data_IF_357323692099
#
_entry.id   IF_357323692099
#
_cell.length_a   1.000
_cell.length_b   1.000
_cell.length_c   1.000
_cell.angle_alpha   90.00
_cell.angle_beta   90.00
_cell.angle_gamma   90.00
#
_symmetry.space_group_name_H-M   'P 1'
#
loop_
_entity.id
_entity.type
_entity.pdbx_description
1 polymer ?
#
# COMPACT_ATOMS: atom_id res chain seq x y z
N UNK A 1 7.74 -5.19 22.89
CA UNK A 1 8.07 -4.20 21.42
C UNK A 1 8.30 -2.61 22.78
N UNK A 2 8.92 -1.83 22.28
CA UNK A 2 8.91 -0.65 23.02
C UNK A 2 9.65 0.68 22.06
N UNK A 3 8.45 0.60 21.16
CA UNK A 3 8.84 1.71 19.95
C UNK A 3 7.56 2.69 20.93
N UNK A 4 7.93 3.75 19.99
CA UNK A 4 6.95 5.20 20.56
C UNK A 4 5.60 5.19 20.25
N UNK A 5 5.09 4.36 19.44
CA UNK A 5 3.30 3.69 19.51
C UNK A 5 3.16 3.13 20.33
N UNK A 6 3.76 2.50 21.18
CA UNK A 6 3.53 1.04 21.80
C UNK A 6 1.83 0.84 22.48
N UNK A 7 1.34 2.03 23.11
CA UNK A 7 -0.57 2.05 23.40
C UNK A 7 -0.98 2.26 22.32
N UNK A 8 -1.23 2.89 21.00
CA UNK A 8 -1.81 3.66 20.32
C UNK A 8 -1.77 3.66 18.57
N UNK A 9 -0.82 2.42 18.27
CA UNK A 9 -0.27 2.12 17.03
C UNK A 9 -1.37 2.48 15.88
N UNK A 10 -2.48 2.04 16.12
CA UNK A 10 -3.55 2.28 14.67
C UNK A 10 -3.78 3.33 14.78
N UNK A 11 -4.09 4.27 15.94
CA UNK A 11 -4.15 5.42 16.34
C UNK A 11 -3.93 6.29 15.43
N UNK A 12 -2.05 6.35 15.68
CA UNK A 12 -1.34 7.21 14.61
C UNK A 12 -1.29 6.66 12.83
N UNK A 13 -1.41 5.50 13.19
CA UNK A 13 -1.77 4.90 11.79
C UNK A 13 -2.31 5.44 10.68
N UNK A 14 -3.39 5.37 11.62
CA UNK A 14 -5.04 6.39 10.51
C UNK A 14 -4.28 7.65 10.09
N UNK A 15 -4.04 8.64 11.31
CA UNK A 15 -3.70 9.79 11.21
C UNK A 15 -2.74 9.94 10.00
N UNK A 16 -1.55 9.16 9.77
CA UNK A 16 -0.93 9.30 8.81
C UNK A 16 -0.82 9.24 8.08
N UNK A 17 -2.31 7.85 7.53
CA UNK A 17 -2.83 7.51 6.36
C UNK A 17 -4.10 8.26 6.07
N UNK A 18 -4.40 8.75 6.66
CA UNK A 18 -5.67 9.78 6.27
C UNK A 18 -5.09 10.68 5.81
N UNK A 19 -3.55 11.77 6.28
CA UNK A 19 -3.14 12.89 5.55
C UNK A 19 -2.52 11.90 3.80
N UNK A 20 -2.03 10.94 3.85
CA UNK A 20 -1.45 10.34 2.92
C UNK A 20 -2.87 10.33 1.76
N UNK A 21 -4.05 10.03 2.52
CA UNK A 21 -4.75 9.81 1.66
C UNK A 21 -5.37 11.05 0.64
N UNK A 22 -5.55 12.09 1.57
CA UNK A 22 -6.11 13.24 0.90
C UNK A 22 -5.29 13.92 0.55
N UNK A 23 -3.70 13.59 0.54
CA UNK A 23 -2.84 14.90 -0.15
C UNK A 23 -2.50 13.59 -1.87
N UNK A 24 -2.53 12.41 -1.48
CA UNK A 24 -2.25 11.19 -2.44
C UNK A 24 -2.58 10.22 -3.07
N UNK A 25 -3.20 9.78 -2.40
CA UNK A 25 -4.00 7.97 -2.98
C UNK A 25 -5.79 8.47 -3.44
N UNK A 26 -5.98 9.38 -2.20
CA UNK A 26 -7.39 9.48 -2.98
C UNK A 26 -7.30 10.59 -3.87
N UNK A 27 -6.50 11.75 -4.19
CA UNK A 27 -6.76 12.42 -5.66
C UNK A 27 -6.31 11.65 -6.76
N UNK A 28 -5.23 10.15 -6.57
CA UNK A 28 -4.72 9.59 -7.78
C UNK A 28 -6.05 8.51 -8.26
N UNK A 29 -6.51 8.34 -7.06
CA UNK A 29 -7.29 6.91 -6.67
C UNK A 29 -8.49 8.18 -7.91
N UNK A 30 -9.43 8.84 -7.52
CA UNK A 30 -10.32 9.46 -7.66
C UNK A 30 -10.23 9.84 -9.69
N UNK A 31 -8.87 10.19 -10.06
CA UNK A 31 -8.57 10.16 -11.53
C UNK A 31 -8.52 8.90 -11.90
N UNK A 32 -8.39 8.25 -11.89
CA UNK A 32 -8.31 6.51 -12.10
C UNK A 32 -9.94 6.47 -12.54
N UNK A 33 -10.82 6.32 -11.44
CA UNK A 33 -12.05 5.91 -11.54
C UNK A 33 -12.43 7.15 -12.71
N UNK A 34 -12.04 8.28 -12.66
CA UNK A 34 -12.49 9.23 -13.54
C UNK A 34 -12.86 9.20 -14.92
N UNK A 35 -11.29 8.73 -15.07
CA UNK A 35 -11.16 8.02 -16.79
C UNK A 35 -11.12 6.56 -16.76
N UNK A 36 -12.39 6.07 -15.94
CA UNK A 36 -12.55 4.97 -16.64
C UNK A 36 -10.83 3.55 -16.31
N UNK A 37 -9.85 4.06 -15.77
CA UNK A 37 -8.38 3.85 -15.57
C UNK A 37 -7.53 4.37 -15.87
N UNK A 38 -6.17 3.61 -16.34
CA UNK A 38 -4.66 4.64 -16.29
C UNK A 38 -5.11 5.19 -17.92
N UNK A 39 -4.47 6.41 -17.84
CA UNK A 39 -3.71 7.36 -18.86
C UNK A 39 -2.45 6.71 -18.87
N UNK A 40 -1.56 7.02 -19.77
CA UNK A 40 0.05 7.39 -19.37
C UNK A 40 0.43 8.25 -18.62
N UNK A 41 0.08 9.45 -18.78
CA UNK A 41 0.49 10.38 -17.98
C UNK A 41 0.02 10.51 -16.60
N UNK A 42 -1.35 9.91 -16.11
CA UNK A 42 -1.35 9.32 -15.11
C UNK A 42 -0.74 8.36 -14.46
N UNK A 43 -0.46 7.25 -14.82
CA UNK A 43 0.45 6.12 -14.83
C UNK A 43 1.70 6.66 -14.38
N UNK A 44 2.53 7.37 -15.10
CA UNK A 44 3.85 8.17 -14.86
C UNK A 44 3.78 9.36 -13.81
N UNK A 45 2.77 9.62 -13.53
CA UNK A 45 2.56 10.79 -11.92
C UNK A 45 2.38 9.48 -10.74
N UNK A 46 1.72 8.37 -10.66
CA UNK A 46 1.74 7.62 -9.76
C UNK A 46 3.12 6.72 -9.62
N UNK A 47 3.70 6.54 -10.74
CA UNK A 47 5.25 6.10 -10.58
C UNK A 47 6.23 6.83 -9.97
N UNK A 48 6.09 8.22 -10.46
CA UNK A 48 6.89 9.07 -9.79
C UNK A 48 6.59 9.61 -7.78
N UNK A 49 5.58 9.49 -8.09
CA UNK A 49 5.06 9.90 -6.19
C UNK A 49 5.28 8.46 -5.96
N UNK A 50 5.66 7.36 -6.26
CA UNK A 50 5.50 6.05 -5.64
C UNK A 50 7.29 5.70 -5.47
N UNK A 51 7.60 7.01 -6.50
CA UNK A 51 9.23 5.89 -6.60
C UNK A 51 9.62 4.50 -7.36
N UNK A 52 8.87 4.51 -7.96
CA UNK A 52 9.32 3.15 -9.14
C UNK A 52 8.92 3.76 -10.62
N UNK A 53 9.07 5.24 -11.12
CA UNK A 53 9.18 5.87 -12.21
C UNK A 53 10.97 5.29 -12.75
N UNK A 54 11.67 4.96 -11.89
CA UNK A 54 12.79 4.79 -12.61
C UNK A 54 13.08 2.91 -12.92
N UNK A 55 12.15 2.39 -12.46
CA UNK A 55 12.11 1.05 -12.62
C UNK A 55 11.47 0.70 -14.24
N UNK A 56 10.33 2.03 -15.11
CA UNK A 56 9.65 2.14 -15.82
C UNK A 56 10.31 2.91 -17.10
N UNK A 57 10.84 1.80 -18.31
CA UNK A 57 11.75 2.31 -19.15
C UNK A 57 11.26 3.52 -19.89
N UNK A 58 11.97 4.01 -20.75
CA UNK A 58 11.29 5.59 -21.79
C UNK A 58 12.19 4.43 -23.07
N UNK A 59 12.13 3.89 -24.11
CA UNK A 59 12.98 3.26 -25.15
C UNK A 59 13.31 4.70 -25.77
N UNK A 60 14.88 4.69 -26.06
CA UNK A 60 15.50 5.75 -26.31
C UNK A 60 15.30 5.91 -27.53
N UNK A 61 14.58 5.50 -28.36
CA UNK A 61 13.90 5.66 -29.98
C UNK A 61 12.60 5.98 -30.08
N UNK A 62 11.59 6.49 -28.80
CA UNK A 62 10.38 6.83 -28.96
C UNK A 62 10.19 8.45 -29.72
N UNK A 63 9.45 8.05 -31.43
CA UNK A 63 8.85 8.72 -32.05
C UNK A 63 8.41 9.89 -30.77
N UNK A 64 7.86 10.99 -30.69
CA UNK A 64 7.62 12.03 -30.50
C UNK A 64 6.12 11.91 -30.03
N UNK A 65 5.74 11.56 -28.64
CA UNK A 65 4.31 11.26 -28.42
C UNK A 65 3.73 10.40 -28.35
N UNK A 66 4.73 9.54 -27.65
CA UNK A 66 3.86 8.01 -27.64
C UNK A 66 4.53 7.34 -26.31
N UNK A 67 3.94 7.10 -25.24
CA UNK A 67 4.68 6.34 -24.14
C UNK A 67 4.38 4.87 -24.06
N UNK A 68 4.92 4.51 -24.95
CA UNK A 68 5.58 2.53 -25.25
C UNK A 68 5.43 1.57 -24.63
N UNK A 69 5.97 1.79 -23.33
CA UNK A 69 6.31 1.39 -21.81
C UNK A 69 5.39 1.26 -20.98
N UNK A 70 4.27 2.78 -20.83
CA UNK A 70 3.48 3.02 -20.14
C UNK A 70 2.26 2.41 -21.04
N UNK A 71 1.95 2.56 -22.07
CA UNK A 71 0.99 2.08 -22.94
C UNK A 71 0.70 0.56 -22.44
N UNK A 72 1.79 -0.10 -22.70
CA UNK A 72 1.98 -1.84 -22.55
C UNK A 72 1.66 -2.08 -21.32
N UNK A 73 2.22 -1.33 -20.51
CA UNK A 73 2.07 -1.41 -18.97
C UNK A 73 1.05 -1.46 -18.47
N UNK A 74 0.13 -0.36 -18.35
CA UNK A 74 -1.64 -0.15 -18.64
C UNK A 74 -2.21 -1.42 -19.43
N UNK A 75 -2.11 -1.77 -20.09
CA UNK A 75 -2.58 -3.01 -20.92
C UNK A 75 -2.24 -4.60 -19.96
N UNK A 76 -1.13 -4.28 -19.10
CA UNK A 76 -0.60 -5.77 -18.59
C UNK A 76 -2.02 -5.58 -17.14
N UNK A 77 -1.65 -4.22 -16.55
CA UNK A 77 -2.47 -4.23 -15.57
C UNK A 77 -3.93 -4.17 -15.86
N UNK A 78 -4.32 -3.78 -16.46
CA UNK A 78 -5.45 -3.80 -16.74
C UNK A 78 -6.11 -5.10 -16.95
N UNK A 79 -5.33 -5.99 -17.66
CA UNK A 79 -5.81 -7.57 -17.55
C UNK A 79 -5.76 -8.07 -16.27
N UNK A 80 -4.65 -7.72 -15.90
CA UNK A 80 -4.27 -8.63 -14.52
C UNK A 80 -5.69 -7.83 -13.28
N UNK A 81 -5.85 -6.92 -13.29
CA UNK A 81 -7.20 -6.30 -12.16
C UNK A 81 -8.35 -6.98 -13.09
N UNK A 82 -8.53 -6.95 -14.61
CA UNK A 82 -9.90 -8.05 -14.89
C UNK A 82 -9.80 -9.65 -14.18
N UNK A 83 -8.62 -10.23 -14.06
CA UNK A 83 -8.20 -11.64 -13.71
C UNK A 83 -8.20 -11.33 -12.19
N UNK A 84 -8.88 -10.24 -11.61
CA UNK A 84 -7.94 -10.07 -10.06
C UNK A 84 -8.52 -11.19 -9.01
N UNK A 85 -7.69 -11.92 -8.30
CA UNK A 85 -8.18 -13.36 -7.59
C UNK A 85 -8.45 -12.74 -6.82
N UNK A 86 -9.39 -14.17 -5.52
CA UNK A 86 -9.80 -13.83 -5.02
C UNK A 86 -8.91 -13.57 -3.39
N UNK A 87 -8.29 -14.33 -3.72
CA UNK A 87 -6.94 -14.77 -2.35
C UNK A 87 -5.72 -13.77 -2.65
N UNK A 88 -4.94 -13.29 -1.35
CA UNK A 88 -3.77 -12.89 -1.49
C UNK A 88 -2.48 -13.60 -1.94
N UNK A 89 -2.65 -14.26 -1.68
CA UNK A 89 -1.62 -15.77 -2.35
C UNK A 89 -1.65 -15.49 -3.74
N UNK A 90 -3.12 -15.77 -4.27
CA UNK A 90 -2.94 -15.97 -5.87
C UNK A 90 -2.87 -14.17 -6.39
N UNK A 91 -3.21 -13.15 -5.56
CA UNK A 91 -3.20 -11.94 -5.67
C UNK A 91 -1.84 -11.79 -5.95
N UNK A 92 -0.96 -11.78 -5.09
CA UNK A 92 1.08 -11.56 -5.27
C UNK A 92 1.42 -12.56 -6.37
N UNK A 93 0.89 -13.76 -6.82
CA UNK A 93 1.35 -14.66 -8.04
C UNK A 93 1.28 -13.87 -9.20
N UNK A 94 -0.05 -13.40 -9.55
CA UNK A 94 -0.76 -12.39 -10.28
C UNK A 94 0.38 -11.56 -10.35
N UNK A 95 0.55 -10.52 -9.53
CA UNK A 95 1.56 -9.50 -9.82
C UNK A 95 2.94 -9.85 -10.38
N UNK A 96 3.57 -10.93 -9.54
CA UNK A 96 4.81 -11.30 -10.15
C UNK A 96 4.63 -11.89 -11.46
N UNK A 97 3.89 -12.71 -12.02
CA UNK A 97 3.43 -13.15 -13.90
C UNK A 97 3.47 -11.51 -14.49
N UNK A 98 2.79 -11.13 -14.25
CA UNK A 98 2.98 -9.27 -14.67
C UNK A 98 3.69 -8.32 -14.63
N UNK A 99 4.69 -8.66 -13.44
CA UNK A 99 6.03 -7.83 -13.41
C UNK A 99 6.91 -8.73 -14.26
N UNK A 100 7.16 -10.12 -14.33
CA UNK A 100 7.63 -10.80 -15.42
C UNK A 100 7.56 -10.54 -17.00
N UNK A 101 6.14 -10.51 -17.25
CA UNK A 101 5.62 -10.02 -18.52
C UNK A 101 6.27 -8.49 -19.11
N UNK A 102 5.89 -7.94 -18.20
CA UNK A 102 6.80 -6.22 -18.40
C UNK A 102 8.39 -6.41 -18.42
N UNK A 103 8.78 -6.60 -18.16
CA UNK A 103 9.97 -7.24 -17.76
C UNK A 103 11.06 -8.11 -19.14
N UNK A 104 9.86 -8.72 -19.83
CA UNK A 104 10.26 -9.49 -21.09
C UNK A 104 10.02 -8.86 -22.05
N UNK A 105 9.06 -8.00 -21.95
CA UNK A 105 8.11 -6.95 -22.96
C UNK A 105 9.33 -5.92 -22.97
N UNK A 106 10.54 -5.61 -22.14
CA UNK A 106 11.33 -4.94 -22.24
C UNK A 106 11.09 -3.38 -21.94
N UNK A 107 9.63 -3.63 -21.16
CA UNK A 107 9.07 -2.02 -20.41
C UNK A 107 9.77 -1.87 -19.52
N UNK A 108 10.02 -2.89 -18.59
CA UNK A 108 11.01 -2.30 -16.91
C UNK A 108 12.13 -3.12 -16.86
N UNK A 109 12.91 -2.21 -16.59
CA UNK A 109 14.44 -2.46 -15.48
C UNK A 109 14.41 -3.57 -14.36
N UNK A 110 15.00 -4.48 -14.51
CA UNK A 110 14.70 -5.67 -13.60
C UNK A 110 13.01 -6.25 -13.44
N UNK A 111 12.74 -7.03 -12.71
CA UNK A 111 11.77 -7.56 -11.57
C UNK A 111 10.96 -6.16 -10.85
N UNK A 112 9.63 -5.48 -11.68
CA UNK A 112 9.31 -4.14 -10.97
C UNK A 112 8.35 -4.84 -9.68
N UNK A 113 7.69 -6.40 -9.02
CA UNK A 113 7.20 -6.42 -8.53
C UNK A 113 6.02 -5.46 -7.70
N UNK A 114 6.74 -4.78 -6.69
CA UNK A 114 6.53 -3.29 -6.01
C UNK A 114 5.68 -2.34 -7.07
N UNK A 115 6.41 -1.59 -8.01
CA UNK A 115 5.57 -1.41 -8.82
C UNK A 115 4.25 -1.69 -9.55
N UNK A 116 4.31 -2.86 -9.84
CA UNK A 116 3.04 -3.71 -10.07
C UNK A 116 1.86 -3.59 -9.19
N UNK A 117 2.29 -4.19 -8.16
CA UNK A 117 1.02 -3.97 -7.20
C UNK A 117 0.18 -2.56 -6.73
N UNK A 118 1.61 -1.60 -6.78
CA UNK A 118 0.38 -0.34 -6.78
C UNK A 118 -0.11 0.49 -8.12
N UNK A 119 0.31 -0.19 -8.91
CA UNK A 119 -0.65 0.25 -10.37
C UNK A 119 -1.98 -0.81 -10.23
N UNK A 120 -1.99 -1.86 -9.84
CA UNK A 120 -2.83 -2.45 -10.01
C UNK A 120 -4.30 -2.32 -8.38
N UNK A 121 -3.51 -1.95 -7.08
CA UNK A 121 -3.91 -1.07 -6.04
C UNK A 121 -4.58 -0.01 -6.71
N UNK A 122 -4.58 0.97 -7.27
CA UNK A 122 -5.19 2.48 -7.68
C UNK A 122 -6.59 1.36 -9.03
N UNK A 123 -6.51 0.10 -9.02
CA UNK A 123 -7.27 -0.49 -10.52
C UNK A 123 -8.64 -1.36 -9.14
N UNK A 124 -8.27 -1.92 -8.33
CA UNK A 124 -8.57 -2.47 -7.30
C UNK A 124 -8.17 -2.53 -5.80
N UNK A 125 -8.72 -1.03 -5.04
CA UNK A 125 -7.83 -1.21 -4.39
C UNK A 125 -8.57 -2.07 -2.86
N UNK A 126 -10.06 -3.07 -3.53
CA UNK A 126 -10.73 -3.55 -2.14
C UNK A 126 -9.83 -4.77 -1.35
N UNK A 127 -9.88 -4.86 -0.27
CA UNK A 127 -9.35 -6.11 0.68
C UNK A 127 -8.24 -6.23 0.37
N UNK A 128 -7.04 -5.28 -0.07
CA UNK A 128 -5.22 -6.10 0.37
C UNK A 128 -4.85 -4.31 0.16
N UNK A 129 -3.67 -4.59 0.26
CA UNK A 129 -2.22 -3.50 0.50
C UNK A 129 -1.27 -3.94 -0.75
N UNK A 130 -1.11 -2.36 -1.32
CA UNK A 130 0.14 -2.47 -2.08
C UNK A 130 1.85 -3.01 -1.38
N UNK A 131 2.62 -3.77 -2.07
CA UNK A 131 3.87 -4.33 -1.33
C UNK A 131 4.81 -3.02 -0.90
N UNK A 132 5.35 -2.61 0.03
CA UNK A 132 6.73 -1.71 0.67
C UNK A 132 7.19 -3.06 1.38
N UNK A 133 8.54 -2.08 1.37
CA UNK A 133 9.84 -3.25 2.08
C UNK A 133 9.37 -2.49 3.39
N UNK A 134 9.07 -1.63 3.79
CA UNK A 134 8.96 -1.27 5.30
C UNK A 134 7.69 -2.01 6.12
N UNK A 135 6.44 -2.25 5.45
CA UNK A 135 5.29 -3.04 5.27
C UNK A 135 6.25 -4.73 5.67
N UNK A 136 6.29 -5.03 4.89
CA UNK A 136 7.19 -6.40 4.45
C UNK A 136 7.92 -6.29 6.22
N UNK A 137 9.00 -5.74 6.18
CA UNK A 137 9.86 -5.63 7.25
C UNK A 137 9.19 -5.83 8.60
N UNK A 138 7.88 -5.08 8.96
CA UNK A 138 6.83 -4.76 10.00
C UNK A 138 6.74 -6.10 10.08
N UNK A 139 6.16 -6.70 8.94
CA UNK A 139 5.58 -8.31 9.17
C UNK A 139 6.93 -9.22 9.46
N UNK A 140 7.85 -8.85 9.85
CA UNK A 140 9.03 -9.52 10.10
C UNK A 140 9.49 -10.51 9.03
N UNK A 141 9.39 -9.73 7.79
CA UNK A 141 10.33 -10.80 6.13
C UNK A 141 11.73 -10.22 6.29
N UNK A 142 12.34 -11.33 6.00
CA UNK A 142 13.91 -10.83 6.01
C UNK A 142 14.73 -9.97 4.97
N UNK A 143 15.29 -9.28 5.22
CA UNK A 143 15.47 -7.97 3.73
C UNK A 143 16.60 -8.86 3.38
N UNK A 144 17.13 -9.57 3.80
CA UNK A 144 18.39 -10.27 2.84
C UNK A 144 17.72 -11.42 1.50
N UNK A 145 16.25 -11.56 1.93
CA UNK A 145 15.80 -12.45 1.04
C UNK A 145 15.67 -11.43 -1.06
N UNK A 146 15.52 -12.13 -1.97
CA UNK A 146 15.28 -11.90 -3.08
C UNK A 146 14.11 -11.04 -3.29
N UNK A 147 13.86 -10.22 -4.13
CA UNK A 147 12.76 -9.40 -3.98
C UNK A 147 11.23 -10.19 -4.52
N UNK A 148 11.38 -10.81 -5.41
CA UNK A 148 10.21 -11.83 -5.39
C UNK A 148 9.83 -12.62 -3.95
N UNK A 149 10.73 -13.18 -3.55
CA UNK A 149 10.49 -13.91 -2.07
C UNK A 149 10.58 -13.29 -1.19
N UNK A 150 10.76 -11.87 -1.02
CA UNK A 150 10.17 -11.33 0.18
C UNK A 150 8.48 -10.61 -0.35
N UNK A 151 8.40 -10.52 -1.51
CA UNK A 151 6.87 -10.06 -2.00
C UNK A 151 5.97 -11.29 -1.87
N UNK A 152 6.37 -12.46 -2.01
CA UNK A 152 5.49 -13.58 -1.62
C UNK A 152 4.95 -14.14 -0.23
N UNK A 153 6.63 -14.06 1.01
CA UNK A 153 5.93 -13.84 1.71
C UNK A 153 5.32 -12.91 2.89
N UNK A 154 5.23 -11.67 2.17
CA UNK A 154 4.89 -10.71 2.93
C UNK A 154 3.40 -10.93 2.69
N UNK A 155 2.67 -11.12 1.43
CA UNK A 155 1.78 -11.38 1.10
C UNK A 155 0.65 -13.32 1.78
N UNK A 156 1.89 -14.11 1.94
CA UNK A 156 1.64 -15.08 2.88
C UNK A 156 1.35 -14.75 4.58
N UNK A 157 2.47 -13.72 4.58
CA UNK A 157 1.78 -13.88 6.13
C UNK A 157 0.76 -12.66 6.54
N UNK A 158 0.63 -11.81 5.93
CA UNK A 158 -0.78 -11.04 5.64
C UNK A 158 -1.99 -11.95 5.75
N UNK A 159 -1.84 -12.96 5.10
CA UNK A 159 -3.14 -14.12 4.76
C UNK A 159 -3.00 -15.11 6.10
N UNK A 160 -2.04 -15.31 6.70
CA UNK A 160 -1.81 -16.40 7.65
C UNK A 160 -1.92 -15.47 9.00
N UNK A 161 -2.18 -13.93 9.00
CA UNK A 161 -2.10 -12.87 9.98
C UNK A 161 -4.05 -12.84 10.46
N UNK A 162 -4.67 -13.37 9.16
CA UNK A 162 -5.78 -13.11 8.89
C UNK A 162 -6.03 -11.71 8.70
N UNK A 163 -5.56 -11.11 7.73
CA UNK A 163 -5.41 -9.45 7.12
C UNK A 163 -7.00 -9.34 6.89
N UNK A 164 -7.41 -10.04 6.10
CA UNK A 164 -8.74 -9.57 5.29
C UNK A 164 -9.93 -10.06 6.48
N UNK A 165 -10.01 -10.32 7.94
CA UNK A 165 -10.91 -10.75 8.92
C UNK A 165 -10.21 -9.41 9.58
N UNK A 166 -9.02 -8.97 9.62
CA UNK A 166 -8.68 -7.72 10.47
C UNK A 166 -9.44 -5.85 9.76
N UNK A 167 -9.36 -6.18 8.59
CA UNK A 167 -10.22 -5.37 7.25
C UNK A 167 -11.48 -5.19 7.55
N UNK A 168 -12.35 -6.23 7.39
CA UNK A 168 -13.51 -6.48 7.58
C UNK A 168 -14.14 -5.89 9.02
N UNK A 169 -13.10 -6.27 10.07
CA UNK A 169 -13.50 -5.46 11.22
C UNK A 169 -13.84 -3.85 11.20
N UNK A 170 -12.69 -3.13 10.80
CA UNK A 170 -12.61 -1.97 10.55
C UNK A 170 -13.33 -1.14 9.29
N UNK A 171 -13.46 -1.70 8.24
CA UNK A 171 -14.19 -0.85 7.01
C UNK A 171 -15.79 -0.24 7.37
N UNK A 172 -16.93 -1.18 8.24
CA UNK A 172 -17.95 -0.40 8.24
C UNK A 172 -17.50 0.94 9.40
N UNK A 173 -16.35 1.11 9.93
CA UNK A 173 -16.26 1.95 11.07
C UNK A 173 -15.76 3.29 9.88
N UNK A 174 -15.11 2.79 9.61
CA UNK A 174 -14.81 4.12 8.45
C UNK A 174 -15.76 4.56 7.23
N UNK A 175 -16.32 3.38 6.63
CA UNK A 175 -17.26 3.80 6.06
C UNK A 175 -18.62 4.97 6.89
N UNK A 176 -18.72 4.61 7.52
CA UNK A 176 -19.69 5.74 8.53
C UNK A 176 -19.00 6.56 9.06
N UNK A 177 -17.71 6.90 8.66
CA UNK A 177 -16.86 7.93 9.53
C UNK A 177 -16.90 9.71 8.48
N UNK A 178 -15.91 10.54 8.73
CA UNK A 178 -15.83 11.79 8.09
C UNK A 178 -15.04 11.56 6.88
N UNK A 179 -14.30 10.42 6.62
CA UNK A 179 -13.80 10.33 5.37
C UNK A 179 -13.98 8.57 4.96
N UNK A 180 -15.42 8.53 4.58
CA UNK A 180 -16.15 6.93 4.05
C UNK A 180 -15.23 6.36 2.68
N UNK A 181 -14.62 7.43 1.79
CA UNK A 181 -13.53 6.30 0.98
C UNK A 181 -12.19 5.99 1.55
N UNK A 182 -11.59 6.36 2.78
CA UNK A 182 -10.88 6.20 3.48
C UNK A 182 -10.33 4.34 3.36
N UNK A 183 -9.63 3.57 2.48
CA UNK A 183 -9.23 1.99 2.24
C UNK A 183 -8.87 1.75 3.58
N UNK A 184 -9.94 1.12 4.41
CA UNK A 184 -9.02 0.23 5.75
C UNK A 184 -7.53 -0.62 5.65
N UNK A 185 -7.71 -0.98 4.31
CA UNK A 185 -6.70 -2.35 4.14
C UNK A 185 -5.25 -1.17 4.05
N UNK A 186 -5.16 -0.20 4.04
CA UNK A 186 -4.08 0.57 3.48
C UNK A 186 -4.03 1.43 5.26
N UNK A 187 -4.41 1.80 6.24
CA UNK A 187 -4.48 2.08 7.42
C UNK A 187 -3.90 0.74 8.10
N UNK A 188 -3.65 -0.32 7.92
CA UNK A 188 -3.05 -0.97 8.49
C UNK A 188 -1.85 -1.45 8.43
N UNK A 189 -1.34 -0.86 6.54
CA UNK A 189 -0.40 -0.88 5.56
C UNK A 189 0.45 0.15 6.76
N UNK A 190 -0.25 1.42 6.53
CA UNK A 190 0.68 2.23 7.60
C UNK A 190 0.92 2.03 8.94
N UNK A 191 0.84 1.17 9.53
CA UNK A 191 0.81 0.52 10.82
C UNK A 191 1.85 -0.55 10.67
N UNK A 192 1.88 -1.01 9.57
CA UNK A 192 3.01 -2.10 9.46
C UNK A 192 3.94 -1.59 8.96
N UNK A 193 4.13 -0.40 8.06
CA UNK A 193 5.35 0.23 7.48
C UNK A 193 5.54 1.31 8.97
N UNK A 194 5.29 1.57 9.81
CA UNK A 194 5.66 2.31 11.02
C UNK A 194 6.29 1.14 11.57
N UNK A 195 6.11 0.31 11.72
CA UNK A 195 6.65 -1.08 12.28
C UNK A 195 8.17 -1.40 12.06
N UNK A 196 8.31 -1.27 10.59
CA UNK A 196 9.36 -1.71 9.77
C UNK A 196 10.23 -0.73 10.16
N UNK A 197 9.84 0.44 11.22
CA UNK A 197 10.74 1.67 11.10
C UNK A 197 10.90 2.41 9.86
N UNK A 198 9.64 2.78 8.96
CA UNK A 198 9.38 3.66 8.36
C UNK A 198 9.22 4.93 8.64
N UNK A 199 10.17 6.17 8.97
CA UNK A 199 10.80 7.26 9.61
C UNK A 199 10.71 7.17 11.05
N UNK A 200 11.39 8.12 11.86
CA UNK A 200 11.99 7.69 13.27
C UNK A 200 10.01 8.08 14.07
N UNK A 201 9.58 7.49 14.80
CA UNK A 201 8.25 7.35 15.49
C UNK A 201 7.64 8.28 16.02
N UNK A 202 8.49 9.09 16.26
CA UNK A 202 8.55 10.96 16.96
C UNK A 202 8.07 11.81 16.34
N UNK A 203 8.85 11.83 14.48
CA UNK A 203 8.58 12.77 13.46
C UNK A 203 7.36 12.24 13.03
N UNK A 204 7.26 10.92 12.58
CA UNK A 204 5.36 10.78 11.81
C UNK A 204 4.55 10.64 12.93
N UNK A 205 4.55 11.03 14.54
CA UNK A 205 3.84 11.70 15.31
C UNK A 205 3.52 12.74 15.50
N UNK A 206 4.61 13.73 15.48
CA UNK A 206 4.73 15.31 15.29
C UNK A 206 4.31 15.52 14.05
N UNK A 207 4.09 14.75 12.62
CA UNK A 207 3.80 15.83 11.99
C UNK A 207 2.41 15.32 11.66
N UNK A 208 1.84 13.95 12.55
CA UNK A 208 0.28 13.69 12.47
C UNK A 208 -0.31 14.43 13.54
N UNK A 209 0.22 15.20 14.60
CA UNK A 209 -0.23 16.73 15.05
C UNK A 209 -0.47 17.72 14.27
N UNK A 210 0.58 18.02 13.77
CA UNK A 210 0.73 18.94 13.19
C UNK A 210 -0.58 19.01 11.81
N UNK A 211 -0.64 17.99 11.17
CA UNK A 211 -1.72 17.66 10.48
C UNK A 211 -3.13 17.91 11.01
N UNK A 212 -2.99 17.32 11.99
CA UNK A 212 -4.84 17.77 12.86
C UNK A 212 -4.58 19.08 13.53
N UNK A 213 -3.87 19.71 13.69
CA UNK A 213 -4.20 21.04 13.75
C UNK A 213 -3.93 21.72 12.86
N UNK A 214 -4.00 21.26 11.48
CA UNK A 214 -4.08 22.22 10.27
C UNK A 214 -5.84 22.13 10.00
N UNK A 215 -6.54 20.76 10.51
CA UNK A 215 -7.85 21.07 10.13
C UNK A 215 -9.08 21.65 10.93
N UNK A 216 -10.30 22.11 10.44
CA UNK A 216 -11.17 22.30 11.04
C UNK A 216 -11.64 21.80 11.94
N UNK A 217 -12.06 22.43 13.46
CA UNK A 217 -12.35 21.50 14.34
C UNK A 217 -13.03 20.67 14.20
N UNK A 218 -14.65 20.60 14.15
CA UNK A 218 -15.33 19.62 13.58
C UNK A 218 -14.72 18.06 13.07
N UNK A 219 -14.01 18.57 11.58
CA UNK A 219 -13.20 17.62 11.10
C UNK A 219 -12.17 16.83 11.66
N UNK A 220 -10.97 17.88 12.94
CA UNK A 220 -10.27 17.14 13.55
C UNK A 220 -10.42 16.18 14.72
N UNK A 221 -12.16 16.42 15.11
CA UNK A 221 -12.82 16.06 15.80
C UNK A 221 -13.38 14.69 15.76
N UNK A 222 -14.40 14.87 14.45
CA UNK A 222 -14.33 13.33 14.11
C UNK A 222 -13.06 12.52 13.43
N UNK A 223 -11.96 12.95 12.73
CA UNK A 223 -10.80 11.94 12.96
C UNK A 223 -10.29 11.10 13.98
N UNK A 224 -10.33 11.79 14.88
CA UNK A 224 -9.79 11.83 16.30
C UNK A 224 -10.56 10.79 16.43
N UNK A 225 -11.77 11.21 16.82
CA UNK A 225 -12.79 9.63 17.09
C UNK A 225 -12.90 8.56 16.09
N UNK A 226 -12.87 8.73 15.10
CA UNK A 226 -12.56 7.55 13.87
C UNK A 226 -11.01 6.66 14.08
N UNK A 227 -10.10 7.76 14.75
CA UNK A 227 -8.50 6.81 14.93
C UNK A 227 -8.49 6.34 16.62
N UNK A 228 -9.66 6.56 17.62
CA UNK A 228 -9.61 5.86 18.67
C UNK A 228 -10.58 5.06 18.20
N UNK A 229 -11.61 4.98 17.95
CA UNK A 229 -12.27 3.55 17.31
C UNK A 229 -12.05 2.53 16.68
N UNK A 230 -10.90 2.86 15.88
CA UNK A 230 -10.11 1.89 15.46
C UNK A 230 -9.37 1.17 16.05
N UNK A 231 -8.82 2.08 16.98
CA UNK A 231 -7.60 1.38 17.77
C UNK A 231 -8.42 0.49 19.22
N UNK A 232 -9.31 1.23 19.28
CA UNK A 232 -10.30 0.33 20.41
C UNK A 232 -10.65 -1.18 20.08
N UNK A 233 -10.97 -0.71 18.83
CA UNK A 233 -11.70 -2.02 17.71
C UNK A 233 -10.47 -3.41 17.76
N UNK A 234 -9.17 -3.03 17.11
CA UNK A 234 -8.39 -3.86 16.97
C UNK A 234 -6.91 -4.40 17.96
N UNK A 235 -6.98 -3.17 18.70
CA UNK A 235 -6.28 -3.20 19.90
C UNK A 235 -4.25 -3.08 19.25
N UNK A 236 -3.26 -2.93 19.95
CA UNK A 236 -1.83 -3.30 19.82
C UNK A 236 -1.22 -3.68 18.81
N UNK A 237 -1.44 -5.46 18.99
CA UNK A 237 -1.29 -6.62 19.07
C UNK A 237 -1.64 -7.63 17.38
N UNK A 238 -2.17 -6.42 16.24
CA UNK A 238 -2.60 -7.02 15.40
C UNK A 238 -1.78 -7.41 14.15
N UNK A 239 -1.96 -7.63 13.67
CA UNK A 239 -1.16 -8.90 12.55
C UNK A 239 0.13 -9.50 13.09
N UNK A 240 0.65 -9.86 14.40
CA UNK A 240 1.99 -10.34 14.63
C UNK A 240 2.93 -10.56 13.65
N UNK A 241 4.50 -10.00 13.99
CA UNK A 241 5.37 -10.30 12.67
C UNK A 241 5.62 -11.98 12.83
N UNK A 242 6.10 -12.20 11.72
CA UNK A 242 6.22 -13.82 11.21
C UNK A 242 7.45 -13.92 12.24
N UNK A 243 6.70 -15.01 13.24
CA UNK A 243 7.88 -16.08 14.05
C UNK A 243 8.93 -16.75 12.72
N UNK A 244 10.36 -16.24 12.72
CA UNK A 244 11.37 -16.90 12.19
C UNK A 244 11.90 -18.18 13.25
N UNK A 245 11.35 -18.59 13.48
CA UNK A 245 12.01 -20.02 14.48
C UNK A 245 13.59 -20.19 13.73
N UNK A 246 14.75 -19.40 14.88
CA UNK A 246 15.88 -19.24 14.91
C UNK A 246 16.22 -21.38 15.09
N UNK A 247 16.47 -21.65 13.42
CA UNK A 247 17.25 -23.44 13.69
C UNK A 247 18.45 -22.98 14.33
N UNK A 248 18.47 -23.39 15.87
CA UNK A 248 19.45 -23.75 16.27
C UNK A 248 21.04 -24.18 16.22
N UNK A 249 21.64 -23.42 15.49
CA UNK A 249 23.19 -23.78 14.90
C UNK A 249 24.03 -24.80 16.25
#
# INVERSE_FOLDING_TARGET
>A
MSGAWADNQVYWATLAYARWWLAVDGPFLGAVVAEGGFTEPLLRRVAVRYNVNRGLLQPEEQQEGEDVSASGMIGLVREAAAAWPASLRERAALCIETAEAAQSAGWTDKLQVSGISKFIWFLKPERWTLFDRFAAKGMGVPAHWSRRRQFEAFYEALDDGEFDGVVARIEPLVASSVLPGLPAARIIDSLLMARGARGSAAHEVEESRAFLALLPPEFRDALNHLATQLQDEIGNDVLPPMTTKRKKS
#
